data_IF_155083294638
#
_entry.id   IF_155083294638
#
_cell.length_a   1.000
_cell.length_b   1.000
_cell.length_c   1.000
_cell.angle_alpha   90.00
_cell.angle_beta   90.00
_cell.angle_gamma   90.00
#
_symmetry.space_group_name_H-M   'P 1'
#
loop_
_entity.id
_entity.type
_entity.pdbx_description
1 polymer ?
#
# COMPACT_ATOMS: atom_id res chain seq x y z
N UNK A 1 -26.88 15.77 17.74
CA UNK A 1 -27.97 17.17 18.25
C UNK A 1 -28.77 15.98 18.68
N UNK A 2 -28.81 16.39 20.18
CA UNK A 2 -30.38 15.36 21.34
C UNK A 2 -31.64 16.11 20.66
N UNK A 3 -32.68 14.98 20.49
CA UNK A 3 -33.86 15.28 20.24
C UNK A 3 -34.24 13.44 19.52
N UNK A 4 -35.50 13.67 19.75
CA UNK A 4 -36.18 12.78 18.91
C UNK A 4 -35.99 12.78 17.65
N UNK A 5 -35.64 11.56 16.92
CA UNK A 5 -35.58 11.47 15.77
C UNK A 5 -37.38 11.88 14.58
N UNK A 6 -36.93 12.48 13.74
CA UNK A 6 -38.36 12.74 12.49
C UNK A 6 -38.06 12.49 11.65
N UNK A 7 -38.67 11.97 10.86
CA UNK A 7 -39.10 11.52 9.36
C UNK A 7 -37.75 13.06 8.64
N UNK A 8 -36.78 12.34 7.68
CA UNK A 8 -35.88 13.05 7.14
C UNK A 8 -34.35 13.19 7.44
N UNK A 9 -34.36 12.56 9.22
CA UNK A 9 -32.79 12.36 10.04
C UNK A 9 -31.94 11.14 9.21
N UNK A 10 -31.27 11.51 9.32
CA UNK A 10 -29.99 10.46 9.59
C UNK A 10 -29.36 10.04 11.13
N UNK A 11 -30.02 8.79 11.38
CA UNK A 11 -29.32 8.53 12.81
C UNK A 11 -27.85 7.31 12.53
N UNK A 12 -27.13 7.70 13.49
CA UNK A 12 -25.75 7.04 13.08
C UNK A 12 -26.19 6.71 14.59
N UNK A 13 -25.67 4.88 14.86
CA UNK A 13 -25.58 3.98 15.83
C UNK A 13 -24.73 2.74 16.21
N UNK A 14 -23.97 2.58 16.93
CA UNK A 14 -22.79 1.38 17.31
C UNK A 14 -24.07 0.44 17.69
N UNK A 15 -23.90 -0.55 17.38
CA UNK A 15 -24.71 -2.23 17.01
C UNK A 15 -23.94 -2.97 18.06
N UNK A 16 -24.42 -3.98 18.55
CA UNK A 16 -24.15 -5.25 18.49
C UNK A 16 -23.59 -6.46 18.06
N UNK A 17 -23.99 -6.35 16.57
CA UNK A 17 -24.16 -7.67 15.41
C UNK A 17 -23.06 -7.75 15.14
N UNK A 18 -22.73 -9.00 15.67
CA UNK A 18 -20.58 -9.16 15.39
C UNK A 18 -20.73 -9.81 14.31
N UNK A 19 -22.00 -9.91 13.45
CA UNK A 19 -21.86 -10.85 12.35
C UNK A 19 -21.15 -9.71 11.25
N UNK A 20 -21.28 -8.52 11.31
CA UNK A 20 -21.18 -7.44 10.49
C UNK A 20 -19.01 -7.21 10.54
N UNK A 21 -18.71 -8.11 11.63
CA UNK A 21 -17.22 -7.21 11.19
C UNK A 21 -16.51 -6.42 12.09
N UNK A 22 -15.36 -5.92 11.97
CA UNK A 22 -15.10 -4.55 12.44
C UNK A 22 -15.57 -3.05 11.54
N UNK A 23 -15.80 -3.76 10.32
CA UNK A 23 -15.92 -2.91 9.11
C UNK A 23 -17.35 -2.89 8.78
N UNK A 24 -18.15 -3.84 8.73
CA UNK A 24 -19.27 -4.50 8.19
C UNK A 24 -20.49 -3.63 8.59
N UNK A 25 -21.56 -3.02 8.13
CA UNK A 25 -22.85 -2.23 8.77
C UNK A 25 -23.97 -2.45 8.17
N UNK A 26 -25.22 -1.95 8.27
CA UNK A 26 -26.56 -1.97 7.85
C UNK A 26 -27.40 -0.85 8.17
N UNK A 27 -27.92 -0.09 6.67
CA UNK A 27 -28.13 0.49 6.22
C UNK A 27 -29.85 0.54 6.29
N UNK A 28 -30.83 1.10 6.80
CA UNK A 28 -31.97 1.32 6.72
C UNK A 28 -32.45 2.45 6.23
N UNK A 29 -33.26 2.33 4.92
CA UNK A 29 -33.72 3.37 4.21
C UNK A 29 -35.57 3.51 4.34
N UNK A 30 -36.33 4.09 5.37
CA UNK A 30 -36.99 4.25 4.92
C UNK A 30 -38.14 5.65 5.01
N UNK A 31 -38.93 6.63 5.85
CA UNK A 31 -39.04 7.98 5.81
C UNK A 31 -37.90 9.07 6.72
N UNK A 32 -36.55 8.26 7.47
CA UNK A 32 -35.57 8.59 7.58
C UNK A 32 -34.39 7.27 7.37
N UNK A 33 -33.30 7.74 7.57
CA UNK A 33 -32.13 6.64 7.39
C UNK A 33 -31.61 6.16 8.80
N UNK A 34 -31.68 5.18 8.97
CA UNK A 34 -30.71 4.45 10.07
C UNK A 34 -29.29 3.72 9.57
N UNK A 35 -28.07 4.27 10.03
CA UNK A 35 -27.40 3.41 9.94
C UNK A 35 -27.03 2.68 11.19
N UNK A 36 -26.66 1.44 11.33
CA UNK A 36 -25.78 0.87 12.47
C UNK A 36 -24.63 0.25 12.49
N UNK A 37 -23.67 0.07 12.82
CA UNK A 37 -22.24 -1.33 13.16
C UNK A 37 -21.87 -1.19 14.22
N UNK A 38 -21.20 -2.32 14.56
CA UNK A 38 -20.20 -2.41 15.90
C UNK A 38 -19.17 -1.67 15.96
N UNK A 39 -18.56 -1.04 14.86
CA UNK A 39 -17.56 0.34 15.01
C UNK A 39 -17.80 1.31 14.54
N UNK A 40 -16.81 2.29 14.49
CA UNK A 40 -17.19 3.66 14.18
C UNK A 40 -16.21 3.35 12.87
N UNK A 41 -15.63 2.47 12.33
CA UNK A 41 -15.07 2.16 10.87
C UNK A 41 -16.54 1.75 9.76
N UNK A 42 -16.94 1.03 10.36
CA UNK A 42 -18.34 0.57 9.75
C UNK A 42 -19.58 1.41 9.48
N UNK A 43 -19.48 2.82 10.66
CA UNK A 43 -20.34 3.46 11.01
C UNK A 43 -19.70 4.38 9.44
N UNK A 44 -18.62 4.80 9.34
CA UNK A 44 -17.80 5.61 8.47
C UNK A 44 -17.66 5.36 7.24
N UNK A 45 -17.58 4.17 7.05
CA UNK A 45 -18.01 2.95 5.16
C UNK A 45 -19.67 2.98 5.04
N UNK A 46 -20.83 2.90 5.95
CA UNK A 46 -21.71 3.08 5.56
C UNK A 46 -21.74 4.69 5.11
N UNK A 47 -21.30 5.64 5.81
CA UNK A 47 -21.56 7.30 5.02
C UNK A 47 -20.95 7.19 3.84
N UNK A 48 -20.02 6.59 3.25
CA UNK A 48 -19.69 6.63 2.02
C UNK A 48 -20.33 6.20 0.85
N UNK A 49 -21.08 4.84 1.36
CA UNK A 49 -22.32 4.25 0.21
C UNK A 49 -23.06 5.16 0.45
N UNK A 50 -24.08 5.81 1.24
CA UNK A 50 -24.51 7.00 1.23
C UNK A 50 -24.13 8.07 0.25
N UNK A 51 -23.23 8.59 0.55
CA UNK A 51 -22.58 9.91 -0.55
C UNK A 51 -23.08 8.99 -2.13
N UNK A 52 -22.54 8.06 -2.24
CA UNK A 52 -22.39 6.93 -3.33
C UNK A 52 -23.73 7.26 -4.34
N UNK A 53 -24.57 6.84 -3.17
CA UNK A 53 -26.55 6.53 -3.50
C UNK A 53 -26.29 8.07 -3.84
N UNK A 54 -26.61 8.89 -3.03
CA UNK A 54 -26.70 10.54 -3.51
C UNK A 54 -26.13 10.85 -4.74
N UNK A 55 -25.01 10.70 -4.67
CA UNK A 55 -24.22 10.95 -6.33
C UNK A 55 -24.82 10.86 -7.29
N UNK A 56 -25.60 9.67 -7.63
CA UNK A 56 -25.69 8.91 -8.71
C UNK A 56 -27.68 9.01 -8.87
N UNK A 57 -27.99 9.55 -7.47
CA UNK A 57 -29.55 10.12 -7.70
C UNK A 57 -29.73 11.11 -8.54
N UNK A 58 -30.40 10.99 -9.67
CA UNK A 58 -31.27 11.98 -10.40
C UNK A 58 -31.94 13.32 -9.63
N UNK A 59 -32.74 12.67 -8.64
CA UNK A 59 -34.00 13.19 -7.59
C UNK A 59 -33.25 13.57 -6.64
N UNK A 60 -31.69 13.42 -6.36
CA UNK A 60 -31.01 13.39 -4.73
C UNK A 60 -32.21 12.32 -3.79
N UNK A 61 -32.69 11.14 -3.98
CA UNK A 61 -33.27 11.00 -3.47
C UNK A 61 -32.89 9.48 -2.81
N UNK A 62 -33.45 8.91 -1.74
CA UNK A 62 -32.78 7.24 -1.29
C UNK A 62 -33.62 6.70 -1.91
N UNK A 63 -33.66 5.36 -2.24
CA UNK A 63 -34.38 3.98 -2.42
C UNK A 63 -35.09 3.71 -1.34
N UNK A 64 -35.88 3.32 -0.54
CA UNK A 64 -36.21 2.61 0.28
C UNK A 64 -35.63 1.29 0.39
N UNK A 65 -35.18 0.65 1.34
CA UNK A 65 -35.04 -0.66 1.64
C UNK A 65 -33.69 -0.84 2.76
N UNK A 66 -33.59 -2.05 2.50
CA UNK A 66 -32.31 -2.74 3.88
C UNK A 66 -30.71 -2.35 2.64
N UNK A 67 -29.74 -2.01 3.06
CA UNK A 67 -28.63 -2.47 2.80
C UNK A 67 -27.97 -3.42 3.96
N UNK A 68 -27.51 -4.43 3.84
CA UNK A 68 -26.62 -4.91 4.79
C UNK A 68 -24.74 -5.16 3.99
N UNK A 69 -23.88 -4.91 4.86
CA UNK A 69 -22.54 -4.60 3.24
C UNK A 69 -21.59 -4.98 4.34
N UNK A 70 -20.41 -5.94 4.30
CA UNK A 70 -19.34 -5.85 4.89
C UNK A 70 -18.27 -6.40 3.81
N UNK A 71 -16.84 -5.69 4.27
CA UNK A 71 -15.67 -6.59 3.05
C UNK A 71 -15.05 -7.44 3.35
N UNK A 72 -15.11 -8.85 2.60
CA UNK A 72 -14.29 -9.90 2.37
C UNK A 72 -12.80 -9.91 2.54
N UNK A 73 -12.16 -8.72 2.53
CA UNK A 73 -10.76 -8.96 3.27
C UNK A 73 -10.47 -7.47 3.68
N UNK A 74 -9.24 -8.04 4.62
CA UNK A 74 -9.20 -6.51 5.73
C UNK A 74 -8.15 -5.42 5.21
N UNK A 75 -7.48 -5.70 4.11
CA UNK A 75 -6.91 -4.92 3.91
C UNK A 75 -6.86 -4.81 2.21
N UNK A 76 -7.10 -3.60 2.10
CA UNK A 76 -7.70 -2.87 0.86
C UNK A 76 -7.05 -1.54 0.22
N UNK A 77 -5.90 -1.76 -0.59
CA UNK A 77 -5.28 -0.70 -0.87
C UNK A 77 -4.10 -0.43 -2.13
N UNK A 78 -3.24 0.48 -2.20
CA UNK A 78 -2.13 0.47 -3.06
C UNK A 78 -1.18 0.71 -2.27
N UNK A 79 0.37 0.31 -3.02
CA UNK A 79 1.55 1.16 -3.06
C UNK A 79 2.29 1.78 -3.98
N UNK A 80 2.48 3.06 -3.40
CA UNK A 80 2.71 4.42 -4.33
C UNK A 80 4.46 4.75 -4.50
N UNK A 81 5.51 4.75 -5.53
CA UNK A 81 6.69 4.83 -5.37
C UNK A 81 6.68 6.39 -5.30
N UNK A 82 7.02 6.89 -4.31
CA UNK A 82 7.53 8.34 -3.95
C UNK A 82 9.08 8.41 -4.40
N UNK A 83 9.56 7.48 -4.69
CA UNK A 83 11.67 7.35 -4.68
C UNK A 83 12.04 8.03 -5.80
N UNK A 84 11.12 7.15 -7.11
CA UNK A 84 11.70 7.28 -8.54
C UNK A 84 11.01 8.78 -8.65
N UNK A 85 9.85 8.84 -8.18
CA UNK A 85 9.29 10.23 -8.47
C UNK A 85 8.37 10.77 -7.07
N UNK A 86 8.59 12.30 -7.26
CA UNK A 86 7.91 12.92 -5.74
C UNK A 86 6.71 13.08 -6.17
N UNK A 87 5.99 13.00 -4.91
CA UNK A 87 4.59 12.92 -5.27
C UNK A 87 3.98 14.24 -4.16
N UNK A 88 3.45 15.09 -5.01
CA UNK A 88 3.83 16.24 -3.66
C UNK A 88 2.50 15.77 -2.11
N UNK A 89 2.52 16.04 -1.59
CA UNK A 89 2.11 15.97 0.05
C UNK A 89 0.28 16.15 -0.39
N UNK A 90 0.05 17.35 -1.09
CA UNK A 90 -1.17 17.45 -1.21
C UNK A 90 -1.89 16.43 -2.28
N UNK A 91 -1.20 15.84 -3.25
CA UNK A 91 -1.75 14.57 -3.94
C UNK A 91 -2.07 13.67 -3.23
N UNK A 92 -1.22 13.45 -2.27
CA UNK A 92 -1.16 11.83 -1.34
C UNK A 92 -2.34 12.33 -0.09
N UNK A 93 -2.64 13.12 0.41
CA UNK A 93 -3.89 13.51 0.91
C UNK A 93 -5.02 13.56 -0.19
N UNK A 94 -4.81 13.91 -1.19
CA UNK A 94 -6.34 13.61 -2.19
C UNK A 94 -6.58 11.86 -2.34
N UNK A 95 -5.54 11.41 -2.48
CA UNK A 95 -5.04 9.84 -2.41
C UNK A 95 -6.06 9.35 -1.40
N UNK A 96 -5.38 9.91 -0.09
CA UNK A 96 -5.92 9.51 1.09
C UNK A 96 -7.68 9.52 0.98
N UNK A 97 -8.50 10.49 0.28
CA UNK A 97 -9.89 10.78 0.46
C UNK A 97 -10.59 10.06 -0.31
N UNK A 98 -9.99 9.82 -1.48
CA UNK A 98 -10.32 8.94 -2.82
C UNK A 98 -10.64 7.68 -2.11
N UNK A 99 -9.06 6.97 -1.60
CA UNK A 99 -9.48 5.77 -0.42
C UNK A 99 -10.71 5.48 0.07
N UNK A 100 -10.57 6.69 1.07
CA UNK A 100 -11.79 6.31 1.95
C UNK A 100 -13.48 6.63 1.15
N UNK A 101 -13.36 6.85 0.29
CA UNK A 101 -14.64 7.35 0.00
C UNK A 101 -15.06 6.24 -1.07
N UNK A 102 -13.90 5.23 -1.83
CA UNK A 102 -13.94 3.98 -2.16
C UNK A 102 -13.78 2.66 -1.10
N UNK A 103 -13.69 3.23 -0.03
CA UNK A 103 -13.74 2.00 1.59
C UNK A 103 -12.39 1.70 0.92
N UNK A 104 -11.30 2.03 1.02
CA UNK A 104 -9.86 1.26 0.81
C UNK A 104 -9.58 1.84 1.92
N UNK A 105 -8.71 1.11 2.69
CA UNK A 105 -7.88 1.32 3.84
C UNK A 105 -6.50 1.33 4.34
N UNK A 106 -5.74 1.08 3.23
CA UNK A 106 -4.14 1.29 3.12
C UNK A 106 -3.50 1.53 2.01
N UNK A 107 -2.52 2.60 2.22
CA UNK A 107 -1.33 3.10 1.72
C UNK A 107 -0.14 2.64 1.65
N UNK A 108 0.46 2.16 1.10
CA UNK A 108 2.01 2.11 1.62
C UNK A 108 2.50 3.17 0.40
N UNK A 109 3.24 4.06 1.42
CA UNK A 109 4.08 4.77 0.78
C UNK A 109 5.95 4.32 0.77
N UNK A 110 6.66 3.98 -0.36
CA UNK A 110 7.62 3.77 -0.78
C UNK A 110 8.39 5.41 -0.96
N UNK A 111 9.25 5.01 0.15
CA UNK A 111 10.10 6.50 -0.02
C UNK A 111 11.13 6.60 -0.58
N UNK A 112 12.17 5.72 -0.51
CA UNK A 112 13.70 5.43 -1.60
C UNK A 112 13.39 4.69 -2.74
N UNK A 113 14.12 4.71 -3.86
CA UNK A 113 14.61 4.31 -4.85
C UNK A 113 15.40 4.65 -5.56
N UNK A 114 16.16 4.32 -7.00
CA UNK A 114 16.64 4.60 -8.12
C UNK A 114 16.03 4.28 -9.59
N UNK A 115 16.89 5.48 -10.04
CA UNK A 115 16.45 4.56 -11.75
C UNK A 115 17.34 3.29 -12.24
N UNK A 116 17.13 2.85 -13.45
CA UNK A 116 17.94 2.01 -14.08
C UNK A 116 19.53 2.89 -14.50
N UNK A 117 20.26 1.99 -13.82
CA UNK A 117 21.80 2.72 -13.89
C UNK A 117 22.05 2.49 -16.16
N UNK A 118 21.00 1.86 -16.70
CA UNK A 118 21.70 1.20 -17.99
C UNK A 118 20.94 2.98 -18.66
N UNK A 119 20.22 3.57 -18.40
CA UNK A 119 19.64 4.61 -18.44
C UNK A 119 19.99 6.21 -18.83
N UNK A 120 21.14 6.34 -17.56
CA UNK A 120 22.90 7.08 -16.96
C UNK A 120 23.59 6.53 -17.38
N UNK A 121 24.31 6.67 -18.33
CA UNK A 121 25.34 6.15 -19.22
C UNK A 121 25.59 4.83 -18.48
N UNK A 122 25.17 4.13 -17.74
CA UNK A 122 25.92 2.75 -16.96
C UNK A 122 26.77 3.20 -15.88
N UNK A 123 26.39 4.42 -15.26
CA UNK A 123 27.28 4.99 -14.12
C UNK A 123 26.31 5.27 -13.00
N UNK A 124 26.83 4.59 -12.35
CA UNK A 124 26.05 4.87 -10.79
C UNK A 124 25.91 5.99 -10.14
N UNK A 125 26.94 6.72 -10.36
CA UNK A 125 26.81 8.59 -9.98
C UNK A 125 26.29 9.01 -10.74
N UNK A 126 25.73 8.68 -11.67
CA UNK A 126 24.90 9.74 -12.66
C UNK A 126 23.43 9.07 -12.53
N UNK A 127 23.02 7.93 -12.01
CA UNK A 127 21.80 7.42 -11.93
C UNK A 127 21.06 7.89 -10.56
N UNK A 128 19.85 8.40 -10.98
CA UNK A 128 18.57 9.49 -10.43
C UNK A 128 18.71 8.15 -9.00
N UNK A 129 18.49 8.64 -7.58
CA UNK A 129 18.12 7.99 -6.88
C UNK A 129 17.35 9.15 -5.78
N UNK A 130 16.32 8.64 -4.78
CA UNK A 130 16.05 9.75 -3.68
C UNK A 130 15.69 8.84 -2.56
N UNK A 131 15.82 9.34 -1.30
CA UNK A 131 14.97 9.12 0.04
C UNK A 131 14.03 10.57 0.06
N UNK A 132 13.00 10.49 0.12
CA UNK A 132 11.91 11.62 0.50
C UNK A 132 12.15 11.94 1.56
N UNK A 133 12.24 11.68 3.14
CA UNK A 133 11.89 11.92 4.36
C UNK A 133 12.83 12.71 5.03
N UNK A 134 12.78 13.57 5.38
CA UNK A 134 13.95 14.41 6.28
C UNK A 134 14.13 13.54 6.98
N UNK A 135 15.49 13.31 7.07
CA UNK A 135 16.48 13.19 8.06
C UNK A 135 17.61 14.27 9.31
N UNK A 136 17.31 14.18 10.53
CA UNK A 136 18.96 14.99 11.27
C UNK A 136 19.53 14.33 10.75
N UNK A 137 19.61 13.01 11.45
CA UNK A 137 20.84 12.11 11.40
C UNK A 137 21.80 12.23 10.90
N UNK A 138 21.34 11.90 9.49
CA UNK A 138 21.82 12.21 7.84
C UNK A 138 21.43 13.28 6.91
N UNK A 139 22.05 14.71 7.85
CA UNK A 139 22.11 15.74 7.19
C UNK A 139 22.45 15.83 5.58
N UNK A 140 21.37 15.80 4.83
CA UNK A 140 21.82 15.90 3.52
C UNK A 140 21.51 14.77 2.32
N UNK A 141 21.01 13.92 3.08
CA UNK A 141 20.70 12.62 2.48
C UNK A 141 19.17 13.01 2.00
N UNK A 142 18.35 13.69 2.63
CA UNK A 142 17.34 13.65 1.82
C UNK A 142 16.92 14.64 0.43
N UNK A 143 16.26 13.82 -0.17
CA UNK A 143 16.47 14.60 -1.82
C UNK A 143 15.80 15.84 -2.05
N UNK A 144 16.32 16.34 -3.15
CA UNK A 144 16.44 18.08 -2.94
C UNK A 144 14.92 18.42 -4.29
N UNK A 145 15.21 17.65 -4.97
CA UNK A 145 14.02 18.00 -6.03
C UNK A 145 12.72 17.67 -5.34
N UNK A 146 12.28 17.39 -4.40
CA UNK A 146 11.24 17.12 -3.56
C UNK A 146 11.22 16.17 -2.19
N UNK A 147 10.85 16.27 -1.25
CA UNK A 147 10.47 15.68 0.15
C UNK A 147 9.80 16.31 0.84
N UNK A 148 9.58 15.43 2.08
CA UNK A 148 8.43 15.53 2.91
C UNK A 148 9.10 15.82 4.64
N UNK A 149 8.77 17.00 5.28
CA UNK A 149 9.41 17.12 6.29
C UNK A 149 8.68 16.10 7.42
N UNK A 150 9.60 15.59 8.84
CA UNK A 150 8.87 14.88 9.57
C UNK A 150 7.63 15.06 10.07
N UNK A 151 7.84 16.57 10.11
CA UNK A 151 6.20 16.76 10.74
C UNK A 151 5.16 17.10 9.95
N UNK A 152 5.66 17.48 8.24
CA UNK A 152 4.62 17.07 7.22
C UNK A 152 4.00 15.27 7.05
N UNK A 153 5.14 14.81 7.22
CA UNK A 153 4.83 13.15 7.16
C UNK A 153 3.64 12.76 8.44
N UNK A 154 3.99 12.94 9.65
CA UNK A 154 3.16 13.10 10.99
C UNK A 154 1.25 13.43 10.66
N UNK A 155 1.61 14.68 10.27
CA UNK A 155 0.46 15.12 10.64
C UNK A 155 -0.46 14.29 9.00
N UNK A 156 -0.04 13.98 8.04
CA UNK A 156 -0.16 13.05 6.88
C UNK A 156 -0.98 11.56 7.56
N UNK A 157 -0.22 10.92 8.55
CA UNK A 157 -0.70 9.48 9.04
C UNK A 157 -1.79 9.90 9.78
N UNK A 158 -1.99 11.07 10.69
CA UNK A 158 -2.80 11.11 11.45
C UNK A 158 -4.25 12.04 11.39
N UNK A 159 -4.08 12.62 9.92
CA UNK A 159 -5.03 13.04 9.20
C UNK A 159 -5.55 11.54 8.63
N UNK A 160 -4.50 10.88 7.92
CA UNK A 160 -5.22 9.57 6.81
C UNK A 160 -6.21 8.64 7.63
N UNK A 161 -5.65 8.22 9.15
CA UNK A 161 -5.74 7.69 10.11
C UNK A 161 -7.76 8.40 10.75
N UNK A 162 -7.99 9.73 10.76
CA UNK A 162 -9.36 10.31 10.56
C UNK A 162 -10.23 9.44 9.10
N UNK A 163 -9.72 9.05 8.48
CA UNK A 163 -10.52 9.07 7.38
C UNK A 163 -10.18 7.08 7.44
N UNK A 164 -10.07 6.30 8.61
CA UNK A 164 -9.52 5.16 8.14
C UNK A 164 -8.70 4.20 7.02
N UNK A 165 -7.81 5.30 6.85
CA UNK A 165 -6.80 4.79 6.06
C UNK A 165 -5.29 4.80 6.98
N UNK A 166 -4.60 3.82 6.81
CA UNK A 166 -3.28 3.78 7.36
C UNK A 166 -2.64 3.50 6.49
N UNK A 167 -1.25 4.54 6.92
CA UNK A 167 -0.09 4.74 6.03
C UNK A 167 0.84 3.99 6.76
N UNK A 168 1.42 2.92 5.76
CA UNK A 168 2.31 1.95 5.76
C UNK A 168 3.75 2.30 4.90
N UNK A 169 4.41 3.59 5.77
CA UNK A 169 5.68 3.92 5.67
C UNK A 169 6.97 3.20 5.05
N UNK A 170 7.38 3.42 3.72
CA UNK A 170 8.36 1.69 3.64
C UNK A 170 10.28 2.88 3.30
N UNK A 171 10.93 2.44 4.31
CA UNK A 171 12.32 2.26 3.57
C UNK A 171 12.67 0.89 2.91
N UNK A 172 13.05 0.86 1.74
CA UNK A 172 13.52 -0.17 1.00
C UNK A 172 14.96 -0.60 1.47
N UNK A 173 15.54 -1.85 1.71
CA UNK A 173 16.67 -2.09 2.24
C UNK A 173 16.85 -3.52 1.84
N UNK A 174 17.90 -4.61 1.32
CA UNK A 174 19.48 -3.79 1.18
C UNK A 174 19.02 -3.66 -0.71
N UNK A 175 18.94 -4.21 -1.37
CA UNK A 175 18.69 -3.01 -2.55
C UNK A 175 17.71 -2.28 -2.45
N UNK A 176 17.32 -1.32 -4.12
CA UNK A 176 17.12 -0.19 -4.12
C UNK A 176 17.97 0.78 -3.33
N UNK A 177 18.76 1.07 -2.51
CA UNK A 177 19.31 1.93 -1.53
C UNK A 177 20.48 3.06 -2.36
N UNK A 178 20.55 2.89 -3.47
CA UNK A 178 21.13 4.27 -4.27
C UNK A 178 21.17 5.32 -3.35
N UNK A 179 20.38 5.75 -3.39
CA UNK A 179 20.56 7.30 -2.60
C UNK A 179 21.17 6.91 -0.90
N UNK A 180 21.25 5.94 -0.55
CA UNK A 180 21.98 5.90 0.65
C UNK A 180 23.26 5.83 0.60
N UNK A 181 23.67 4.60 -0.78
CA UNK A 181 25.04 4.77 -1.32
C UNK A 181 25.63 6.44 -1.73
N UNK A 182 24.71 7.15 -2.48
CA UNK A 182 25.30 8.15 -2.85
C UNK A 182 25.39 8.90 -1.77
N UNK A 183 24.98 8.91 -0.76
CA UNK A 183 25.40 9.97 0.59
C UNK A 183 26.61 9.29 1.14
N UNK A 184 26.82 7.95 1.27
CA UNK A 184 27.48 7.22 2.36
C UNK A 184 28.22 6.28 1.43
N UNK A 185 29.07 5.89 0.53
CA UNK A 185 29.80 5.48 -0.88
C UNK A 185 30.25 4.14 0.11
N UNK A 186 30.62 4.22 0.95
CA UNK A 186 31.52 3.13 2.26
C UNK A 186 30.62 1.98 2.07
N UNK A 187 29.13 2.09 2.20
CA UNK A 187 28.26 1.08 2.63
C UNK A 187 27.59 0.49 1.53
N UNK A 188 28.05 0.86 -0.11
CA UNK A 188 27.20 0.19 -0.97
C UNK A 188 28.53 -1.12 -1.38
N UNK A 189 27.64 -2.19 -2.45
CA UNK A 189 27.99 -3.62 -2.66
C UNK A 189 28.98 -2.81 -4.11
N UNK A 190 30.07 -3.37 -4.07
CA UNK A 190 31.18 -3.34 -5.06
C UNK A 190 30.23 -4.75 -6.44
N UNK A 191 30.33 -5.50 -5.49
CA UNK A 191 29.98 -6.80 -6.28
C UNK A 191 28.45 -7.14 -6.94
N UNK A 192 27.67 -6.33 -6.01
CA UNK A 192 26.02 -6.77 -6.98
C UNK A 192 25.77 -5.07 -6.86
N UNK A 193 26.30 -4.40 -7.35
CA UNK A 193 26.02 -2.56 -7.41
C UNK A 193 26.01 -2.18 -6.57
N UNK A 194 25.81 -0.38 -6.65
CA UNK A 194 25.83 0.45 -5.42
C UNK A 194 24.40 0.54 -5.25
N UNK A 195 23.29 0.31 -6.23
CA UNK A 195 21.84 0.40 -5.23
C UNK A 195 21.60 -0.74 -4.76
N UNK A 196 23.15 -1.70 -4.40
CA UNK A 196 22.95 -2.51 -3.14
C UNK A 196 23.83 -2.11 -1.81
N UNK A 197 23.10 -2.66 -0.53
CA UNK A 197 23.95 -2.32 0.53
C UNK A 197 25.13 -3.25 0.59
N UNK A 198 25.71 -3.33 1.16
CA UNK A 198 27.13 -4.34 1.66
C UNK A 198 27.08 -5.19 2.60
N UNK A 199 26.43 -6.20 2.52
CA UNK A 199 25.93 -7.00 4.06
C UNK A 199 26.86 -7.39 4.69
N UNK A 200 28.13 -7.37 4.55
CA UNK A 200 29.15 -7.98 5.57
C UNK A 200 29.92 -6.70 6.09
N UNK A 201 29.28 -5.36 5.59
CA UNK A 201 29.83 -4.25 6.71
C UNK A 201 29.65 -3.95 7.78
N UNK A 202 29.96 -3.55 8.95
CA UNK A 202 28.82 -3.17 10.38
C UNK A 202 29.03 -1.63 9.92
N UNK A 203 29.10 -1.19 8.82
CA UNK A 203 28.57 0.08 8.90
C UNK A 203 27.42 0.77 8.48
N UNK A 204 27.36 -0.62 7.12
CA UNK A 204 25.54 -0.56 6.78
C UNK A 204 24.58 -0.79 7.88
N UNK A 205 25.10 -1.62 8.91
CA UNK A 205 23.90 -1.82 10.11
C UNK A 205 23.76 -0.90 10.69
N UNK A 206 25.03 -0.43 11.06
CA UNK A 206 24.63 1.46 11.99
C UNK A 206 24.31 2.01 10.81
N UNK A 207 24.66 2.49 9.83
CA UNK A 207 23.66 3.32 9.19
C UNK A 207 22.37 3.05 9.09
N UNK A 208 22.15 2.04 8.68
CA UNK A 208 20.37 1.60 8.65
C UNK A 208 19.66 1.63 9.99
N UNK A 209 20.60 1.10 10.89
CA UNK A 209 19.79 0.94 12.63
C UNK A 209 19.53 2.36 12.72
N UNK A 210 20.34 3.58 12.56
CA UNK A 210 20.28 4.94 12.92
C UNK A 210 19.48 5.79 12.14
N UNK A 211 19.21 4.93 10.76
CA UNK A 211 18.01 5.71 10.33
C UNK A 211 16.42 5.01 10.64
N UNK A 212 16.55 3.63 10.67
CA UNK A 212 15.12 3.28 11.20
C UNK A 212 14.87 3.57 12.67
N UNK A 213 16.22 3.95 13.45
CA UNK A 213 15.44 4.48 15.16
C UNK A 213 15.06 6.11 15.24
N UNK A 214 15.71 6.72 13.87
CA UNK A 214 15.26 7.77 14.08
C UNK A 214 13.64 8.28 13.82
N UNK A 215 12.99 7.08 13.05
CA UNK A 215 12.16 7.59 12.81
C UNK A 215 10.60 6.66 13.34
N UNK A 216 11.29 5.70 14.11
CA UNK A 216 10.38 5.04 15.46
C UNK A 216 10.67 5.08 16.88
N UNK A 217 11.71 5.93 17.45
CA UNK A 217 12.29 6.36 18.58
C UNK A 217 10.79 7.44 18.92
N UNK A 218 10.89 7.34 20.22
CA UNK A 218 10.62 8.37 21.29
C UNK A 218 8.76 8.19 21.39
N UNK A 219 7.89 8.56 22.32
CA UNK A 219 6.89 8.87 22.30
C UNK A 219 5.51 9.74 21.25
N UNK A 220 6.32 10.51 20.48
CA UNK A 220 5.96 10.60 19.10
C UNK A 220 6.14 10.42 18.04
N UNK A 221 6.66 9.18 17.77
CA UNK A 221 7.69 8.74 16.50
C UNK A 221 6.87 9.27 15.44
N UNK A 222 8.09 9.70 14.44
CA UNK A 222 7.83 9.67 12.75
C UNK A 222 6.96 8.96 12.09
N UNK A 223 6.77 7.75 12.48
CA UNK A 223 6.26 6.25 11.89
C UNK A 223 4.46 6.39 13.01
N UNK A 224 3.71 6.83 12.55
CA UNK A 224 2.23 6.74 13.61
C UNK A 224 1.95 5.21 13.82
N UNK A 225 1.87 5.14 12.21
CA UNK A 225 1.14 4.00 12.15
C UNK A 225 1.43 2.53 13.41
N UNK A 226 0.46 1.56 12.92
CA UNK A 226 1.08 0.39 13.46
C UNK A 226 2.61 -0.79 12.61
N UNK A 227 2.35 -0.22 11.12
CA UNK A 227 3.28 -1.43 10.46
C UNK A 227 3.86 -0.15 9.73
N UNK A 228 5.32 -1.33 9.98
CA UNK A 228 6.06 -0.17 9.00
C UNK A 228 7.10 -1.40 7.95
N UNK A 229 7.37 -0.90 6.71
CA UNK A 229 7.61 -1.79 5.47
C UNK A 229 9.29 -1.65 5.48
N UNK A 230 9.64 -2.93 5.31
CA UNK A 230 11.42 -2.53 5.43
C UNK A 230 12.28 -3.23 4.34
N UNK A 231 11.36 -3.36 3.03
CA UNK A 231 11.72 -3.43 1.72
C UNK A 231 11.87 -4.91 1.92
N UNK A 232 12.99 -5.55 1.79
CA UNK A 232 14.25 -6.60 1.84
C UNK A 232 13.39 -7.56 0.51
N UNK A 233 13.46 -6.82 -0.68
CA UNK A 233 13.13 -7.86 -2.28
C UNK A 233 14.40 -8.39 -2.76
N UNK A 234 14.98 -7.41 -3.70
CA UNK A 234 15.77 -7.73 -4.62
C UNK A 234 17.21 -7.65 -4.45
N UNK A 235 17.79 -9.05 -3.62
CA UNK A 235 19.11 -9.44 -3.43
C UNK A 235 19.84 -10.52 -4.07
N UNK A 236 20.97 -10.24 -4.56
CA UNK A 236 21.90 -11.57 -4.44
C UNK A 236 21.42 -13.03 -4.17
N UNK A 237 20.97 -14.20 -4.88
CA UNK A 237 20.89 -15.20 -4.24
C UNK A 237 22.29 -16.18 -4.65
N UNK A 238 23.79 -15.64 -5.57
CA UNK A 238 24.47 -16.04 -6.57
C UNK A 238 25.56 -17.31 -5.47
N UNK A 239 25.63 -16.66 -4.10
CA UNK A 239 26.19 -17.60 -3.34
C UNK A 239 25.44 -17.56 -2.05
N UNK A 240 26.04 -18.65 -1.52
CA UNK A 240 25.23 -19.40 -0.39
C UNK A 240 25.87 -18.26 0.77
N UNK A 241 26.69 -17.82 1.20
CA UNK A 241 27.50 -16.76 2.35
C UNK A 241 26.25 -15.49 2.03
N UNK A 242 26.03 -15.36 0.75
CA UNK A 242 25.44 -13.93 0.92
C UNK A 242 23.60 -14.36 0.72
N UNK A 243 23.48 -14.94 0.64
CA UNK A 243 21.77 -15.46 1.25
C UNK A 243 21.83 -15.66 2.23
N UNK A 244 22.70 -16.17 3.09
CA UNK A 244 22.57 -16.49 4.72
C UNK A 244 22.72 -15.11 5.48
N UNK A 245 23.24 -13.88 4.74
CA UNK A 245 23.70 -12.82 4.97
C UNK A 245 22.03 -11.99 4.85
N UNK A 246 21.71 -11.76 4.08
CA UNK A 246 20.67 -11.61 2.73
C UNK A 246 19.21 -11.51 4.30
N UNK A 247 19.27 -13.08 4.86
CA UNK A 247 18.23 -13.93 5.55
C UNK A 247 18.34 -13.12 7.37
N UNK A 248 19.58 -12.96 7.11
CA UNK A 248 20.29 -12.35 8.75
C UNK A 248 19.67 -11.05 9.16
N UNK A 249 19.92 -10.30 7.81
CA UNK A 249 19.51 -8.87 7.36
C UNK A 249 18.23 -9.10 7.70
N UNK A 250 17.40 -9.81 6.79
CA UNK A 250 15.88 -9.20 7.10
C UNK A 250 15.13 -9.68 8.41
N UNK A 251 15.75 -10.70 9.34
CA UNK A 251 15.94 -11.24 10.36
C UNK A 251 15.57 -9.86 11.90
N UNK A 252 17.25 -9.32 11.38
CA UNK A 252 17.58 -8.16 11.99
C UNK A 252 16.38 -7.51 11.59
N UNK A 253 16.19 -6.37 11.00
CA UNK A 253 15.38 -5.32 10.84
C UNK A 253 13.76 -5.81 11.13
N UNK A 254 13.37 -6.79 11.38
CA UNK A 254 12.07 -7.24 11.46
C UNK A 254 11.54 -7.20 12.87
N UNK A 255 13.23 -7.73 13.54
CA UNK A 255 13.62 -7.53 15.38
C UNK A 255 13.09 -6.34 15.70
N UNK A 256 14.00 -5.65 14.99
CA UNK A 256 14.15 -4.02 15.11
C UNK A 256 13.16 -3.17 14.89
N UNK A 257 12.32 -3.35 14.01
CA UNK A 257 10.50 -2.61 14.07
C UNK A 257 9.75 -2.99 15.17
N UNK A 258 9.68 -4.57 15.21
CA UNK A 258 9.52 -5.13 16.52
C UNK A 258 9.86 -4.64 17.59
N UNK A 259 10.93 -4.49 18.24
CA UNK A 259 11.55 -3.89 19.79
C UNK A 259 10.94 -2.01 19.51
N UNK A 260 10.58 -1.74 18.61
CA UNK A 260 9.41 -0.37 18.82
C UNK A 260 7.99 -0.84 18.82
N UNK A 261 7.20 -1.42 19.04
CA UNK A 261 5.94 -2.28 18.71
C UNK A 261 5.80 -1.86 17.75
N UNK A 262 6.05 -2.04 16.59
CA UNK A 262 5.45 -1.98 15.35
C UNK A 262 5.24 -3.17 14.77
N UNK A 263 4.40 -3.45 13.68
CA UNK A 263 4.41 -4.64 13.36
C UNK A 263 5.35 -4.40 11.71
N UNK A 264 6.35 -5.24 11.36
CA UNK A 264 6.98 -5.23 10.28
C UNK A 264 6.28 -6.18 8.49
N UNK A 265 6.63 -5.16 7.92
CA UNK A 265 6.38 -5.90 6.11
C UNK A 265 7.28 -5.51 5.77
N UNK A 266 7.62 -6.90 4.57
CA UNK A 266 8.75 -7.46 4.30
C UNK A 266 7.92 -7.61 2.44
N UNK A 267 8.87 -7.45 0.82
CA UNK A 267 8.44 -7.37 0.30
C UNK A 267 9.45 -9.15 0.31
N UNK A 268 8.45 -10.16 -0.36
CA UNK A 268 8.46 -12.07 -0.93
C UNK A 268 9.47 -11.73 -1.52
N UNK A 269 10.87 -12.55 -1.11
CA UNK A 269 11.86 -12.89 -1.17
C UNK A 269 13.00 -14.37 -0.89
N UNK A 270 12.25 -14.94 0.31
CA UNK A 270 12.83 -16.13 0.73
C UNK A 270 12.88 -17.32 0.20
N UNK A 271 12.11 -17.59 -1.02
CA UNK A 271 12.12 -18.17 -1.96
C UNK A 271 13.30 -18.39 -2.67
N UNK A 272 13.92 -17.01 -3.22
CA UNK A 272 14.68 -16.73 -4.17
C UNK A 272 16.29 -16.76 -3.45
N UNK A 273 16.01 -16.20 -1.77
CA UNK A 273 16.85 -16.48 -1.07
C UNK A 273 16.76 -17.51 0.10
N UNK A 274 16.64 -19.04 -0.44
CA UNK A 274 16.17 -20.05 0.08
C UNK A 274 18.10 -20.49 1.00
N UNK A 275 17.83 -20.42 2.23
CA UNK A 275 19.00 -20.29 2.92
C UNK A 275 18.49 -21.41 4.44
N UNK A 276 19.43 -21.58 5.66
CA UNK A 276 19.22 -22.10 6.23
C UNK A 276 19.25 -21.23 7.79
N UNK A 277 19.70 -19.48 7.89
CA UNK A 277 19.34 -18.65 8.56
C UNK A 277 17.86 -18.18 8.59
N UNK A 278 17.08 -19.09 10.15
CA UNK A 278 15.77 -18.67 10.02
C UNK A 278 15.64 -16.90 9.70
N UNK A 279 14.60 -16.88 9.80
CA UNK A 279 14.17 -15.55 9.68
C UNK A 279 12.34 -15.59 10.37
N UNK A 280 12.47 -14.78 11.11
CA UNK A 280 11.07 -14.84 11.65
C UNK A 280 9.76 -14.59 11.26
N UNK A 281 8.81 -15.37 11.31
CA UNK A 281 7.34 -15.03 10.58
C UNK A 281 6.28 -14.94 11.09
N UNK A 282 6.30 -14.95 12.21
CA UNK A 282 5.01 -15.03 13.25
C UNK A 282 4.76 -13.47 13.22
N UNK A 283 3.66 -13.07 13.38
CA UNK A 283 3.18 -11.59 12.77
C UNK A 283 3.72 -10.93 11.87
N UNK A 284 4.74 -11.57 10.94
CA UNK A 284 4.69 -10.80 10.11
C UNK A 284 4.00 -10.63 8.59
N UNK A 285 3.66 -9.34 8.16
CA UNK A 285 2.93 -9.71 6.93
C UNK A 285 4.08 -9.38 5.37
N UNK A 286 3.82 -10.14 4.56
CA UNK A 286 4.53 -10.43 3.51
C UNK A 286 3.72 -9.68 2.09
N UNK A 287 4.24 -8.75 1.71
CA UNK A 287 3.11 -8.71 0.32
C UNK A 287 4.38 -9.63 -1.15
N UNK A 288 3.07 -10.18 -1.55
CA UNK A 288 3.48 -11.45 -1.95
C UNK A 288 3.43 -11.29 -3.81
N UNK A 289 4.21 -10.68 -4.37
CA UNK A 289 4.58 -10.26 -5.50
C UNK A 289 4.58 -10.69 -6.72
N UNK A 290 6.18 -11.65 -6.66
CA UNK A 290 6.42 -12.64 -7.77
C UNK A 290 6.75 -14.20 -7.07
N UNK A 291 6.17 -14.90 -7.65
CA UNK A 291 5.87 -16.68 -7.17
C UNK A 291 6.91 -16.98 -6.82
N UNK A 292 8.43 -16.60 -8.14
CA UNK A 292 9.87 -17.37 -8.39
C UNK A 292 10.68 -16.75 -7.28
N UNK A 293 10.24 -15.26 -6.28
CA UNK A 293 10.45 -14.57 -5.09
C UNK A 293 9.92 -14.59 -3.77
N UNK A 294 9.08 -15.40 -3.89
CA UNK A 294 8.25 -15.84 -3.01
C UNK A 294 7.22 -16.81 -3.54
N UNK A 295 7.66 -18.00 -2.92
CA UNK A 295 6.02 -18.86 -3.53
C UNK A 295 5.04 -19.04 -2.32
N UNK A 296 4.09 -18.46 -2.70
CA UNK A 296 2.95 -18.07 -1.30
C UNK A 296 2.31 -19.12 -0.88
N UNK A 297 2.43 -20.26 -0.94
CA UNK A 297 1.88 -21.47 -0.76
C UNK A 297 3.53 -22.36 0.46
N UNK A 298 4.34 -22.30 0.13
CA UNK A 298 5.41 -22.22 1.00
C UNK A 298 5.77 -20.54 1.91
N UNK A 299 5.50 -19.67 1.61
CA UNK A 299 5.23 -18.82 2.79
C UNK A 299 4.08 -18.92 3.86
N UNK A 300 2.86 -19.31 3.20
CA UNK A 300 1.46 -19.62 4.20
C UNK A 300 2.22 -20.79 5.17
N UNK A 301 3.19 -21.58 4.64
CA UNK A 301 3.44 -22.88 5.30
C UNK A 301 4.37 -22.28 6.65
N UNK A 302 4.90 -21.38 5.99
CA UNK A 302 6.48 -20.91 6.69
C UNK A 302 5.60 -19.95 8.43
N UNK A 303 4.15 -19.81 8.17
CA UNK A 303 3.58 -18.86 8.97
C UNK A 303 3.75 -17.59 8.83
N UNK A 304 3.61 -16.75 7.50
CA UNK A 304 3.40 -15.63 7.24
C UNK A 304 2.18 -15.10 6.81
N UNK A 305 2.13 -14.03 7.15
CA UNK A 305 0.52 -13.65 6.24
C UNK A 305 0.70 -12.56 5.39
N UNK A 306 -0.02 -12.76 4.10
CA UNK A 306 0.14 -12.46 2.90
C UNK A 306 -0.75 -10.97 2.54
N UNK A 307 -0.22 -10.06 1.97
CA UNK A 307 -0.82 -9.21 0.87
C UNK A 307 -0.51 -9.66 -0.26
N UNK A 308 -1.63 -9.72 -1.08
CA UNK A 308 -1.80 -10.02 -2.23
C UNK A 308 -1.49 -8.76 -3.53
N UNK A 309 -0.35 -8.71 -3.73
CA UNK A 309 0.02 -8.07 -5.02
C UNK A 309 0.90 -8.25 -6.04
N UNK A 310 0.46 -9.61 -6.84
CA UNK A 310 0.84 -10.28 -8.04
C UNK A 310 1.45 -9.25 -9.23
N UNK A 311 2.95 -9.25 -9.92
CA UNK A 311 3.40 -8.11 -10.58
C UNK A 311 3.02 -8.39 -12.01
N UNK A 312 2.27 -9.10 -12.20
CA UNK A 312 1.90 -9.76 -13.59
C UNK A 312 0.37 -9.27 -13.56
N UNK A 313 -0.27 -9.30 -12.49
CA UNK A 313 -1.59 -8.73 -12.82
C UNK A 313 -1.94 -7.20 -11.96
N UNK A 314 -1.04 -6.60 -11.26
CA UNK A 314 -1.68 -6.03 -10.68
C UNK A 314 -0.36 -4.54 -10.41
N UNK A 315 0.41 -4.80 -11.08
CA UNK A 315 1.30 -3.76 -11.14
C UNK A 315 1.18 -2.84 -12.28
N UNK A 316 1.19 -1.49 -11.75
CA UNK A 316 1.57 -0.26 -12.87
C UNK A 316 2.54 0.02 -13.03
N UNK A 317 3.25 -0.04 -14.11
CA UNK A 317 5.16 0.68 -14.42
C UNK A 317 4.70 1.73 -15.88
N UNK A 318 4.52 2.60 -15.41
CA UNK A 318 4.10 4.14 -16.75
C UNK A 318 5.00 4.23 -17.76
N UNK A 319 4.73 3.52 -19.16
CA UNK A 319 5.55 3.50 -19.93
C UNK A 319 6.85 2.11 -20.07
N UNK A 320 6.98 1.51 -19.13
CA UNK A 320 7.96 0.84 -19.27
C UNK A 320 7.93 -0.74 -20.39
N UNK A 321 6.68 -1.22 -20.82
CA UNK A 321 6.66 -2.09 -21.55
C UNK A 321 6.87 -3.37 -20.96
N UNK A 322 7.37 -3.21 -20.12
CA UNK A 322 7.78 -4.88 -19.69
C UNK A 322 6.42 -5.18 -18.27
N UNK A 323 5.99 -4.39 -17.75
CA UNK A 323 4.73 -4.02 -17.31
C UNK A 323 3.48 -3.39 -17.59
N UNK A 324 2.26 -3.72 -17.04
CA UNK A 324 1.44 -2.60 -17.15
C UNK A 324 1.45 -1.41 -17.32
N UNK A 325 0.95 -0.62 -18.29
CA UNK A 325 0.47 1.27 -18.05
C UNK A 325 -0.53 1.18 -17.87
N UNK A 326 -1.71 0.50 -17.63
CA UNK A 326 -2.55 0.67 -17.08
C UNK A 326 -3.04 -0.74 -16.84
N UNK A 327 -4.01 -1.42 -15.79
CA UNK A 327 -3.88 -2.85 -15.45
C UNK A 327 -5.46 -3.34 -16.06
N UNK A 328 -5.11 -4.57 -16.90
CA UNK A 328 -6.79 -5.55 -17.20
C UNK A 328 -7.55 -5.23 -16.27
N UNK A 329 -9.03 -4.07 -16.68
CA UNK A 329 -9.47 -4.26 -15.48
C UNK A 329 -10.80 -5.36 -15.54
N UNK A 330 -11.00 -5.65 -17.27
CA UNK A 330 -11.92 -6.90 -17.65
C UNK A 330 -11.70 -8.11 -16.65
N UNK A 331 -10.39 -8.42 -16.48
CA UNK A 331 -9.76 -9.62 -15.89
C UNK A 331 -10.13 -9.47 -14.87
N UNK A 332 -9.79 -8.45 -14.03
CA UNK A 332 -9.32 -8.00 -12.59
C UNK A 332 -10.81 -8.59 -11.96
N UNK A 333 -12.23 -7.66 -12.58
CA UNK A 333 -13.31 -7.77 -12.71
C UNK A 333 -13.89 -8.78 -12.14
N UNK A 334 -13.45 -9.98 -13.97
CA UNK A 334 -14.23 -11.34 -13.90
C UNK A 334 -13.89 -12.53 -13.71
N UNK A 335 -12.33 -12.08 -13.37
CA UNK A 335 -11.36 -13.36 -13.04
C UNK A 335 -11.14 -13.44 -11.54
N UNK A 336 -10.20 -12.43 -11.41
CA UNK A 336 -9.37 -12.15 -10.04
C UNK A 336 -9.65 -12.23 -8.83
N UNK A 337 -9.29 -12.48 -8.01
CA UNK A 337 -9.53 -12.17 -6.30
C UNK A 337 -7.85 -12.23 -5.78
N UNK A 338 -8.14 -11.53 -4.48
CA UNK A 338 -6.90 -11.44 -3.71
C UNK A 338 -6.46 -12.76 -3.34
N UNK A 339 -7.52 -13.89 -3.45
CA UNK A 339 -6.76 -15.53 -3.39
C UNK A 339 -6.11 -15.69 -4.93
N UNK A 340 -5.91 -14.70 -5.94
CA UNK A 340 -5.11 -15.35 -7.19
C UNK A 340 -4.01 -14.83 -6.90
N UNK A 341 -2.85 -15.36 -6.55
CA UNK A 341 -1.73 -15.17 -6.33
C UNK A 341 -0.27 -15.30 -7.64
N UNK A 342 0.05 -14.56 -8.43
CA UNK A 342 0.25 -15.03 -9.64
C UNK A 342 -0.11 -16.36 -9.99
N UNK A 343 0.51 -17.81 -10.27
CA UNK A 343 0.41 -18.93 -10.20
C UNK A 343 -0.59 -19.52 -9.42
N UNK A 344 -0.45 -18.82 -8.34
CA UNK A 344 -1.10 -19.52 -6.56
C UNK A 344 -2.47 -19.57 -6.86
N UNK A 345 -3.67 -20.25 -6.94
CA UNK A 345 -4.80 -19.69 -6.75
C UNK A 345 -5.54 -20.99 -5.02
N UNK A 346 -5.93 -19.89 -3.93
CA UNK A 346 -6.32 -20.59 -2.91
C UNK A 346 -8.10 -20.57 -2.80
N UNK A 347 -8.55 -20.84 -2.03
CA UNK A 347 -9.92 -21.02 -1.27
C UNK A 347 -9.94 -18.91 -0.75
N UNK A 348 -10.98 -19.18 -1.72
CA UNK A 348 -11.77 -17.03 -1.12
C UNK A 348 -11.44 -17.37 0.44
N UNK A 349 -11.14 -15.93 0.49
CA UNK A 349 -11.21 -15.39 2.21
C UNK A 349 -9.84 -16.92 3.25
N UNK A 350 -9.03 -17.05 2.45
CA UNK A 350 -8.06 -17.75 2.99
C UNK A 350 -7.43 -17.09 4.23
N UNK A 351 -7.27 -17.68 5.33
CA UNK A 351 -7.14 -16.74 6.78
C UNK A 351 -5.61 -16.00 6.32
N UNK A 352 -5.50 -17.21 6.20
CA UNK A 352 -3.09 -16.51 6.16
C UNK A 352 -3.52 -15.24 4.86
N UNK A 353 -4.24 -14.62 3.49
CA UNK A 353 -4.51 -13.66 3.07
C UNK A 353 -5.10 -12.81 3.31
N UNK A 354 -4.55 -11.55 3.93
CA UNK A 354 -5.04 -10.23 4.56
C UNK A 354 -6.05 -9.49 3.62
N UNK A 355 -5.66 -9.65 2.56
CA UNK A 355 -6.24 -8.70 1.06
C UNK A 355 -5.51 -8.66 0.27
N UNK A 356 -5.76 -7.70 -0.81
CA UNK A 356 -4.33 -7.41 -1.69
C UNK A 356 -4.48 -5.67 -1.55
N UNK A 357 -3.17 -5.56 -2.43
CA UNK A 357 -3.03 -3.91 -2.92
C UNK A 357 -2.64 -4.07 -4.42
N UNK A 358 -2.77 -2.87 -5.32
CA UNK A 358 -1.60 -2.76 -6.70
C UNK A 358 -0.88 -1.55 -6.56
N UNK A 359 0.19 -1.70 -7.13
CA UNK A 359 1.29 -0.85 -7.17
C UNK A 359 1.52 -0.45 -8.24
N UNK A 360 2.04 0.80 -8.21
CA UNK A 360 2.20 2.09 -9.24
C UNK A 360 3.96 2.21 -8.66
N UNK A 361 4.84 1.34 -10.20
CA UNK A 361 6.30 1.69 -10.13
C UNK A 361 6.29 3.25 -10.98
N UNK A 362 7.19 3.67 -10.26
CA UNK A 362 7.88 5.09 -11.23
C UNK A 362 9.13 4.40 -12.25
N UNK A 363 9.55 3.34 -12.04
CA UNK A 363 10.95 3.11 -12.93
C UNK A 363 11.86 3.78 -14.03
N UNK A 364 11.00 4.41 -14.97
CA UNK A 364 11.42 5.48 -15.24
C UNK A 364 11.74 7.11 -15.51
N UNK A 365 12.46 7.16 -13.97
CA UNK A 365 12.58 8.04 -13.42
C UNK A 365 13.56 9.32 -14.33
N UNK A 366 12.17 10.71 -14.61
CA UNK A 366 12.94 11.68 -15.41
C UNK A 366 11.74 11.04 -17.01
N UNK A 367 11.11 10.20 -17.09
CA UNK A 367 10.52 9.97 -18.89
C UNK A 367 9.17 11.06 -18.91
N UNK A 368 9.11 12.39 -18.17
CA UNK A 368 8.15 13.39 -18.66
C UNK A 368 6.49 12.76 -17.71
N UNK A 369 6.02 11.44 -17.35
CA UNK A 369 5.15 11.48 -16.46
C UNK A 369 4.78 12.63 -15.54
N UNK A 370 3.68 12.95 -16.03
CA UNK A 370 3.28 13.86 -14.64
C UNK A 370 2.67 13.75 -13.22
N UNK A 371 2.31 13.52 -12.29
CA UNK A 371 1.47 13.31 -11.42
C UNK A 371 0.15 13.01 -11.67
N UNK A 372 -0.54 14.22 -12.54
CA UNK A 372 -1.71 13.96 -12.75
C UNK A 372 -1.81 12.44 -13.77
N UNK A 373 -0.73 12.23 -14.80
CA UNK A 373 -0.59 10.94 -15.42
C UNK A 373 -0.76 10.04 -14.74
N UNK A 374 -0.35 9.79 -13.44
CA UNK A 374 0.01 8.73 -12.43
C UNK A 374 -1.33 8.74 -11.94
N UNK A 375 -2.09 9.74 -11.59
CA UNK A 375 -3.20 9.37 -11.06
C UNK A 375 -4.67 9.06 -12.08
N UNK A 376 -4.08 9.03 -13.67
CA UNK A 376 -5.00 8.88 -14.40
C UNK A 376 -5.00 7.45 -14.62
N UNK A 377 -3.64 6.77 -14.04
CA UNK A 377 -3.71 5.22 -13.83
C UNK A 377 -4.13 4.55 -12.65
N UNK A 378 -3.88 5.41 -11.61
CA UNK A 378 -4.18 4.81 -10.54
C UNK A 378 -6.04 4.50 -9.84
N UNK A 379 -6.63 6.04 -10.65
CA UNK A 379 -7.85 6.26 -10.47
C UNK A 379 -8.98 5.16 -10.37
N UNK A 380 -8.80 4.54 -12.08
CA UNK A 380 -9.60 3.23 -12.46
C UNK A 380 -9.42 1.78 -11.56
N UNK A 381 -7.96 1.43 -11.49
CA UNK A 381 -7.28 0.58 -10.73
C UNK A 381 -7.82 0.44 -9.42
N UNK A 382 -7.89 1.46 -9.11
CA UNK A 382 -8.28 1.66 -7.54
C UNK A 382 -10.17 1.82 -7.29
N UNK A 383 -10.85 1.81 -8.33
CA UNK A 383 -12.32 2.06 -8.24
C UNK A 383 -12.34 0.24 -8.79
N UNK A 384 -11.42 -0.50 -9.30
CA UNK A 384 -12.02 -1.99 -9.45
C UNK A 384 -11.12 -2.79 -8.60
N UNK A 385 -10.17 -2.95 -8.07
CA UNK A 385 -9.32 -2.85 -6.54
C UNK A 385 -10.83 -2.73 -5.25
N UNK A 386 -10.80 -1.45 -5.42
CA UNK A 386 -12.07 -1.36 -4.00
C UNK A 386 -12.68 -2.41 -4.16
N UNK A 387 -13.85 -2.81 -5.50
CA UNK A 387 -14.51 -3.30 -5.68
C UNK A 387 -13.83 -5.24 -5.42
N UNK A 388 -13.14 -5.78 -5.49
CA UNK A 388 -12.29 -7.15 -5.53
C UNK A 388 -12.02 -6.74 -4.13
N UNK A 389 -11.32 -6.74 -3.74
CA UNK A 389 -11.33 -6.39 -2.01
C UNK A 389 -12.04 -6.31 -1.12
N UNK A 390 -13.50 -5.93 -1.83
CA UNK A 390 -14.66 -5.69 -0.73
C UNK A 390 -15.30 -6.78 -1.00
N UNK A 391 -15.58 -7.10 -2.40
CA UNK A 391 -16.70 -8.46 -2.93
C UNK A 391 -16.16 -9.77 -2.98
N UNK A 392 -14.75 -10.07 -3.30
CA UNK A 392 -14.07 -10.92 -3.28
C UNK A 392 -14.50 -11.16 -4.83
N UNK A 393 -14.79 -12.67 -4.73
CA UNK A 393 -15.13 -13.45 -6.05
C UNK A 393 -16.80 -13.05 -6.70
N UNK A 394 -17.79 -12.45 -5.92
CA UNK A 394 -18.72 -12.48 -6.33
C UNK A 394 -18.88 -10.90 -6.54
N UNK A 395 -19.33 -10.39 -7.54
CA UNK A 395 -19.66 -9.34 -8.45
C UNK A 395 -21.27 -9.26 -9.08
N UNK A 396 -21.80 -8.07 -8.25
CA UNK A 396 -23.36 -8.23 -8.80
C UNK A 396 -23.58 -7.86 -10.10
N UNK A 397 -22.64 -7.09 -10.75
CA UNK A 397 -23.20 -6.85 -11.91
C UNK A 397 -22.27 -7.43 -13.14
N UNK A 398 -22.62 -7.24 -14.26
CA UNK A 398 -21.96 -7.69 -15.91
C UNK A 398 -20.58 -6.37 -15.54
N UNK A 399 -19.25 -6.46 -15.96
CA UNK A 399 -18.49 -5.55 -16.22
C UNK A 399 -19.04 -4.16 -17.15
N UNK A 400 -19.44 -4.42 -17.96
CA UNK A 400 -20.19 -3.42 -18.89
C UNK A 400 -21.09 -2.51 -17.80
N UNK A 401 -21.67 -3.10 -17.13
CA UNK A 401 -22.86 -2.13 -16.18
C UNK A 401 -22.06 -1.44 -15.27
N UNK A 402 -21.18 -2.36 -14.40
CA UNK A 402 -20.19 -1.65 -13.86
C UNK A 402 -19.24 -0.31 -14.28
N UNK A 403 -18.85 -0.70 -15.59
CA UNK A 403 -17.73 0.13 -16.12
C UNK A 403 -18.70 1.36 -16.27
N UNK A 404 -19.68 1.37 -17.10
CA UNK A 404 -20.77 2.60 -16.79
C UNK A 404 -20.76 3.36 -15.43
N UNK A 405 -21.45 2.54 -14.80
CA UNK A 405 -22.01 3.10 -13.63
C UNK A 405 -20.41 3.77 -12.71
N UNK A 406 -19.37 3.07 -12.50
CA UNK A 406 -18.33 3.50 -12.06
C UNK A 406 -18.07 4.80 -12.46
N UNK A 407 -17.99 4.94 -13.80
CA UNK A 407 -17.30 5.82 -14.61
C UNK A 407 -18.15 7.33 -14.04
N UNK A 408 -19.76 6.96 -13.49
CA UNK A 408 -20.67 8.37 -13.24
C UNK A 408 -20.15 8.47 -11.86
N UNK A 409 -19.27 8.22 -10.94
CA UNK A 409 -18.71 8.29 -9.46
C UNK A 409 -17.79 9.30 -9.87
N UNK A 410 -17.77 10.06 -8.80
CA UNK A 410 -16.22 11.00 -8.92
C UNK A 410 -15.79 10.57 -7.89
N UNK A 411 -14.52 11.52 -7.77
CA UNK A 411 -12.82 10.62 -7.36
C UNK A 411 -13.12 10.65 -5.92
N UNK A 412 -13.60 11.97 -4.96
CA UNK A 412 -14.60 11.86 -3.99
C UNK A 412 -14.75 13.18 -3.44
N UNK A 413 -15.56 13.82 -2.71
CA UNK A 413 -16.46 14.87 -2.51
C UNK A 413 -15.03 16.22 -1.93
N UNK A 414 -15.04 16.94 -2.82
CA UNK A 414 -14.31 18.03 -2.71
C UNK A 414 -12.53 17.29 -3.51
N UNK A 415 -12.51 16.41 -4.30
CA UNK A 415 -11.21 15.82 -5.14
C UNK A 415 -11.55 15.91 -6.59
N UNK A 416 -10.74 16.85 -7.91
CA UNK A 416 -11.00 16.57 -8.90
C UNK A 416 -10.06 16.87 -9.70
N UNK A 417 -8.84 15.83 -9.44
CA UNK A 417 -7.37 15.77 -10.25
C UNK A 417 -7.58 15.45 -11.64
N UNK A 418 -8.26 14.42 -11.84
CA UNK A 418 -8.96 14.15 -13.24
C UNK A 418 -9.34 15.34 -14.45
N UNK A 419 -10.10 16.23 -13.11
CA UNK A 419 -10.72 17.83 -13.93
C UNK A 419 -12.07 17.33 -15.03
N UNK A 420 -12.91 16.29 -14.38
CA UNK A 420 -14.47 15.95 -15.00
C UNK A 420 -14.90 16.95 -14.31
#
# INVERSE_FOLDING_TARGET
>A
TQGKATPGDFILSLSADKKLGEEGYEIKITDRITTSAPTLTGLYWSTRTLLQIAEQSQEHSFPKGIIRDYPDYSIRGFMIDCGRKFIPMSCLQDLVKIMAYYKMNTLQVHLNDNGFKQYFDNNWDKTYAAFRLESETYPGLTARDGSYSKKEFIDFQKQAATNFVEIIPEIDIPAHSLAFTHYKPEIGSKEYGMDHLDLFKPETYQFADDLFKEYLKGDDPVFVGKRVHIGTDEYSNAKKEVVEKFRAFTDHYIRLVEGFGKQAVIWGALTHAKGDTPVKSENIIMNAWYNGYADPATMIKDGYQLISIPDAMVYIVPLAGYYQDYLNEVFLYKEWTPAHIGKAVFEEKHPAILGSMFAIWNDHAGNGISVKDIHHRVFPALQTLAVKTWTGKETSLPFEVYNEKRSAISEAPGVNQLGR
#
